data_IF_652940959199
#
_entry.id   IF_652940959199
#
_cell.length_a   1.000
_cell.length_b   1.000
_cell.length_c   1.000
_cell.angle_alpha   90.00
_cell.angle_beta   90.00
_cell.angle_gamma   90.00
#
_symmetry.space_group_name_H-M   'P 1'
#
loop_
_entity.id
_entity.type
_entity.pdbx_description
1 polymer ?
#
# COMPACT_ATOMS: atom_id res chain seq x y z
N UNK A 1 -11.59 2.95 20.82
CA UNK A 1 -11.21 3.25 19.56
C UNK A 1 -12.46 3.06 18.25
N UNK A 2 -12.14 3.59 17.64
CA UNK A 2 -13.59 3.24 16.12
C UNK A 2 -12.87 2.10 15.50
N UNK A 3 -14.43 1.25 15.24
CA UNK A 3 -13.87 0.05 14.35
C UNK A 3 -13.15 -0.06 13.11
N UNK A 4 -12.47 -1.40 13.21
CA UNK A 4 -11.28 -1.24 12.40
C UNK A 4 -11.76 -0.92 10.93
N UNK A 5 -12.40 -1.27 10.40
CA UNK A 5 -13.25 -0.81 8.98
C UNK A 5 -13.22 0.95 8.96
N UNK A 6 -13.67 1.33 10.03
CA UNK A 6 -13.03 2.86 9.63
C UNK A 6 -12.10 3.20 9.03
N UNK A 7 -11.03 2.62 9.91
CA UNK A 7 -9.83 3.18 9.60
C UNK A 7 -9.28 2.85 8.06
N UNK A 8 -9.72 1.54 7.94
CA UNK A 8 -9.79 1.24 6.39
C UNK A 8 -10.24 1.87 5.46
N UNK A 9 -11.49 2.26 5.81
CA UNK A 9 -11.87 3.50 4.55
C UNK A 9 -11.06 4.67 4.26
N UNK A 10 -10.77 5.17 5.37
CA UNK A 10 -9.80 6.42 5.35
C UNK A 10 -8.46 5.90 5.05
N UNK A 11 -7.54 4.84 5.24
CA UNK A 11 -6.76 4.65 4.05
C UNK A 11 -6.93 4.48 3.02
N UNK A 12 -8.11 3.79 2.43
CA UNK A 12 -8.53 4.11 0.91
C UNK A 12 -8.69 4.95 0.69
N UNK A 13 -9.59 5.81 1.31
CA UNK A 13 -9.42 7.25 0.68
C UNK A 13 -8.47 8.08 0.26
N UNK A 14 -7.93 8.25 1.72
CA UNK A 14 -6.24 8.69 1.41
C UNK A 14 -5.45 8.02 0.28
N UNK A 15 -5.19 7.08 0.51
CA UNK A 15 -4.44 6.56 -0.88
C UNK A 15 -5.29 6.72 -2.12
N UNK A 16 -6.29 6.36 -2.32
CA UNK A 16 -6.71 7.19 -3.41
C UNK A 16 -6.53 7.96 -3.84
N UNK A 17 -6.88 9.22 -3.25
CA UNK A 17 -6.22 10.50 -3.82
C UNK A 17 -4.29 10.66 -3.95
N UNK A 18 -4.09 10.06 -3.01
CA UNK A 18 -2.37 9.76 -3.43
C UNK A 18 -1.94 9.15 -4.79
N UNK A 19 -3.00 8.14 -4.95
CA UNK A 19 -2.61 7.49 -6.13
C UNK A 19 -2.97 7.63 -7.45
N UNK A 20 -3.82 9.10 -7.35
CA UNK A 20 -4.49 9.99 -8.58
C UNK A 20 -2.91 11.17 -9.18
N UNK A 21 -2.59 11.31 -7.89
CA UNK A 21 -1.90 12.38 -7.99
C UNK A 21 -0.22 11.87 -8.21
N UNK A 22 -0.04 10.41 -7.98
CA UNK A 22 1.40 9.60 -8.30
C UNK A 22 1.41 9.45 -9.38
N UNK A 23 0.05 8.92 -10.19
CA UNK A 23 0.05 7.95 -11.46
C UNK A 23 0.10 9.90 -12.13
N UNK A 24 -0.45 10.68 -12.25
CA UNK A 24 -0.19 12.31 -12.53
C UNK A 24 1.71 12.33 -12.82
N UNK A 25 2.00 12.34 -11.71
CA UNK A 25 3.47 13.06 -11.29
C UNK A 25 4.28 11.26 -12.51
N UNK A 26 4.32 10.52 -12.11
CA UNK A 26 4.90 9.36 -12.87
C UNK A 26 4.91 9.42 -14.11
N UNK A 27 3.46 9.76 -14.89
CA UNK A 27 3.75 9.94 -16.51
C UNK A 27 4.58 11.18 -16.62
N UNK A 28 4.61 12.08 -16.05
CA UNK A 28 5.16 13.31 -16.23
C UNK A 28 6.56 13.60 -15.92
N UNK A 29 6.89 12.11 -15.17
CA UNK A 29 8.53 12.53 -14.87
C UNK A 29 9.31 11.71 -14.65
N UNK A 30 10.28 11.38 -14.45
CA UNK A 30 11.18 10.43 -14.16
C UNK A 30 10.45 9.95 -12.86
N UNK A 31 10.02 8.28 -12.85
CA UNK A 31 9.79 7.47 -11.47
C UNK A 31 10.42 7.50 -10.49
N UNK A 32 11.33 6.97 -10.66
CA UNK A 32 12.62 6.93 -9.64
C UNK A 32 12.65 8.38 -8.69
N UNK A 33 13.34 9.68 -9.87
CA UNK A 33 13.24 10.48 -9.32
C UNK A 33 11.85 11.51 -8.39
N UNK A 34 10.74 10.94 -9.22
CA UNK A 34 9.43 11.39 -8.35
C UNK A 34 9.50 10.32 -6.93
N UNK A 35 9.95 9.45 -6.64
CA UNK A 35 10.00 8.26 -5.47
C UNK A 35 10.73 9.05 -4.63
N UNK A 36 11.72 9.15 -5.25
CA UNK A 36 12.75 9.99 -4.34
C UNK A 36 12.22 11.28 -3.39
N UNK A 37 12.10 12.04 -4.62
CA UNK A 37 11.26 13.53 -3.89
C UNK A 37 10.42 13.19 -2.91
N UNK A 38 9.67 12.37 -3.35
CA UNK A 38 8.16 12.56 -2.26
C UNK A 38 8.72 11.85 -1.18
N UNK A 39 9.55 10.63 -1.12
CA UNK A 39 9.90 10.12 -0.06
C UNK A 39 11.21 10.75 1.21
N UNK A 40 11.62 11.56 0.46
CA UNK A 40 12.59 13.16 0.80
C UNK A 40 11.21 14.12 1.92
N UNK A 41 10.27 14.16 1.13
CA UNK A 41 9.52 15.22 1.74
C UNK A 41 8.81 14.08 3.22
N UNK A 42 8.40 13.26 2.85
CA UNK A 42 8.03 12.04 3.94
C UNK A 42 8.67 12.14 4.94
N UNK A 43 10.30 11.43 4.54
CA UNK A 43 11.25 11.33 5.40
C UNK A 43 11.06 12.72 6.55
N UNK A 44 10.92 13.88 6.35
CA UNK A 44 11.27 14.92 6.77
C UNK A 44 10.27 15.22 7.54
N UNK A 45 9.07 15.14 7.11
CA UNK A 45 7.47 15.23 8.19
C UNK A 45 7.58 14.35 8.70
N UNK A 46 8.07 12.92 8.98
CA UNK A 46 8.13 12.00 10.14
C UNK A 46 9.39 11.45 10.83
N UNK A 47 10.40 12.62 10.12
CA UNK A 47 11.33 12.80 11.03
C UNK A 47 10.89 13.63 12.13
N UNK A 48 10.18 14.79 11.69
CA UNK A 48 10.27 16.27 12.64
C UNK A 48 8.82 15.29 13.26
N UNK A 49 8.17 14.72 12.85
CA UNK A 49 7.27 13.73 13.77
C UNK A 49 8.00 12.75 15.21
N UNK A 50 8.90 12.01 14.45
CA UNK A 50 9.83 11.55 15.43
C UNK A 50 10.46 12.31 16.53
N UNK A 51 11.17 13.76 16.23
CA UNK A 51 11.43 14.04 17.36
C UNK A 51 10.86 14.55 18.44
N UNK A 52 9.01 15.23 17.88
CA UNK A 52 8.50 15.40 18.92
C UNK A 52 8.23 14.59 20.40
N UNK A 53 8.46 13.26 19.68
CA UNK A 53 7.72 12.59 20.14
C UNK A 53 8.70 12.30 21.55
N UNK A 54 10.10 12.62 21.83
CA UNK A 54 11.01 12.00 22.52
C UNK A 54 11.49 10.88 22.86
N UNK A 55 11.63 9.97 22.03
CA UNK A 55 11.32 8.46 21.66
C UNK A 55 12.87 7.86 22.33
N UNK A 56 13.27 7.25 23.16
CA UNK A 56 14.22 6.73 23.30
C UNK A 56 14.63 5.68 22.61
N UNK A 57 15.53 6.12 21.55
CA UNK A 57 16.10 5.16 20.28
C UNK A 57 16.86 4.16 20.39
N UNK A 58 17.63 4.12 22.05
CA UNK A 58 18.62 3.08 22.45
C UNK A 58 17.66 2.09 23.20
N UNK A 59 16.52 2.57 23.88
CA UNK A 59 15.69 1.44 24.56
C UNK A 59 15.26 -0.12 23.21
N UNK A 60 15.57 0.21 22.41
CA UNK A 60 15.04 -0.57 21.04
C UNK A 60 15.86 -1.53 20.15
N UNK A 61 15.49 -2.84 20.33
CA UNK A 61 16.83 -3.92 20.18
C UNK A 61 16.81 -3.86 19.04
N UNK A 62 18.31 -4.06 18.91
CA UNK A 62 19.22 -4.26 17.18
C UNK A 62 18.10 -4.62 16.24
N UNK A 63 17.96 -6.23 16.77
CA UNK A 63 16.55 -7.65 16.45
C UNK A 63 15.87 -6.29 15.33
N UNK A 64 14.71 -5.15 15.96
CA UNK A 64 14.04 -4.53 15.84
C UNK A 64 14.13 -3.91 14.98
N UNK A 65 15.33 -3.00 14.77
CA UNK A 65 16.06 -2.14 13.58
C UNK A 65 15.92 -3.05 12.56
N UNK A 66 16.90 -4.23 11.92
CA UNK A 66 16.77 -4.89 11.10
C UNK A 66 15.81 -5.41 10.65
N UNK A 67 14.92 -5.61 11.47
CA UNK A 67 13.22 -6.10 10.78
C UNK A 67 12.71 -5.26 10.05
N UNK A 68 12.62 -4.09 10.61
CA UNK A 68 12.27 -2.53 9.97
C UNK A 68 12.71 -2.12 8.69
N UNK A 69 14.11 -2.36 8.70
CA UNK A 69 15.54 -2.10 7.68
C UNK A 69 14.41 -3.24 6.45
N UNK A 70 14.59 -4.56 6.76
CA UNK A 70 14.36 -5.81 5.82
C UNK A 70 12.94 -5.40 5.34
N UNK A 71 11.70 -5.02 6.25
CA UNK A 71 10.37 -4.34 5.98
C UNK A 71 10.55 -3.31 4.80
N UNK A 72 11.10 -2.13 5.44
CA UNK A 72 11.41 -1.37 4.29
C UNK A 72 11.79 -1.82 2.88
N UNK A 73 12.66 -2.74 2.81
CA UNK A 73 13.68 -2.83 1.38
C UNK A 73 12.24 -3.21 0.80
N UNK A 74 11.46 -4.41 0.98
CA UNK A 74 10.73 -4.84 0.42
C UNK A 74 9.56 -3.85 -0.19
N UNK A 75 8.84 -3.32 1.07
CA UNK A 75 8.20 -2.11 0.53
C UNK A 75 8.65 -0.76 -0.58
N UNK A 76 10.00 -0.78 -0.34
CA UNK A 76 10.95 0.29 -1.62
C UNK A 76 10.17 -0.22 -2.65
N UNK A 77 10.53 -1.50 -2.94
CA UNK A 77 10.72 -2.71 -4.14
C UNK A 77 9.02 -2.40 -4.68
N UNK A 78 7.74 -2.85 -3.85
CA UNK A 78 7.05 -2.74 -3.77
C UNK A 78 6.39 -0.98 -4.61
N UNK A 79 6.93 0.13 -4.03
CA UNK A 79 6.63 1.62 -4.55
C UNK A 79 7.05 1.30 -5.62
N UNK A 80 8.39 1.22 -5.99
CA UNK A 80 8.79 1.24 -7.30
C UNK A 80 8.38 0.23 -8.53
N UNK A 81 7.46 -0.83 -8.40
CA UNK A 81 6.85 -1.51 -8.93
C UNK A 81 5.28 -0.86 -9.52
N UNK A 82 4.72 0.00 -8.29
CA UNK A 82 3.17 0.60 -8.45
C UNK A 82 3.72 1.84 -9.39
N UNK A 83 4.74 2.54 -8.93
CA UNK A 83 4.65 3.84 -10.04
C UNK A 83 5.15 3.40 -11.19
N UNK A 84 5.98 2.54 -11.30
CA UNK A 84 6.42 2.38 -13.00
C UNK A 84 4.93 1.69 -13.72
N UNK A 85 3.91 0.86 -13.07
CA UNK A 85 3.01 0.16 -13.69
C UNK A 85 2.19 1.44 -14.07
N UNK A 86 1.42 2.52 -13.59
CA UNK A 86 1.05 3.51 -14.43
C UNK A 86 1.58 4.24 -15.92
N UNK A 87 2.51 3.78 -15.36
CA UNK A 87 3.22 4.08 -17.37
C UNK A 87 2.87 3.54 -18.46
N UNK A 88 2.31 1.77 -18.20
CA UNK A 88 1.84 1.26 -18.77
C UNK A 88 0.18 0.80 -18.88
N UNK A 89 -0.12 0.69 -17.87
CA UNK A 89 -1.94 0.57 -17.41
C UNK A 89 -2.45 1.14 -16.77
N UNK A 90 -3.98 1.10 -17.25
CA UNK A 90 -5.06 2.56 -16.39
C UNK A 90 -4.88 2.18 -15.11
N UNK A 91 -5.11 2.96 -14.35
CA UNK A 91 -5.52 3.10 -12.80
C UNK A 91 -6.55 1.71 -12.45
N UNK A 92 -7.79 1.65 -12.90
CA UNK A 92 -8.25 0.38 -12.28
C UNK A 92 -7.94 -0.76 -12.69
N UNK A 93 -6.97 -0.73 -13.90
CA UNK A 93 -6.36 -2.37 -13.79
C UNK A 93 -5.64 -2.29 -12.76
N UNK A 94 -4.76 -1.27 -12.43
CA UNK A 94 -3.30 -1.17 -11.19
C UNK A 94 -4.03 -1.54 -9.80
N UNK A 95 -5.21 -1.15 -9.86
CA UNK A 95 -6.49 -1.34 -8.60
C UNK A 95 -6.64 -2.92 -8.18
N UNK A 96 -7.29 -3.25 -9.77
CA UNK A 96 -7.54 -4.77 -9.63
C UNK A 96 -6.65 -5.66 -9.23
N UNK A 97 -5.54 -5.22 -9.98
CA UNK A 97 -4.28 -6.22 -9.53
C UNK A 97 -4.09 -5.88 -8.17
N UNK A 98 -3.76 -4.92 -7.41
CA UNK A 98 -3.63 -4.95 -5.96
C UNK A 98 -4.85 -5.74 -5.07
N UNK A 99 -6.37 -5.83 -5.79
CA UNK A 99 -6.81 -7.03 -4.97
C UNK A 99 -6.38 -8.38 -4.89
N UNK A 100 -5.76 -8.80 -6.22
CA UNK A 100 -4.33 -9.78 -6.01
C UNK A 100 -3.49 -9.75 -4.83
N UNK A 101 -3.43 -9.10 -4.81
CA UNK A 101 -1.96 -8.94 -3.51
C UNK A 101 -2.71 -8.54 -2.18
N UNK A 102 -3.81 -8.64 -1.95
CA UNK A 102 -4.70 -8.94 -0.73
C UNK A 102 -5.21 -10.09 -0.08
N UNK A 103 -5.36 -11.39 -1.51
CA UNK A 103 -5.50 -12.45 -1.55
C UNK A 103 -3.57 -13.23 -0.88
N UNK A 104 -2.72 -12.53 -1.77
CA UNK A 104 -1.52 -13.21 -1.04
C UNK A 104 -1.22 -12.96 0.17
N UNK A 105 -1.82 -11.35 0.89
CA UNK A 105 -1.59 -11.12 2.52
C UNK A 105 -2.43 -12.43 3.05
N UNK A 106 -3.48 -12.54 3.09
CA UNK A 106 -3.70 -14.00 3.44
C UNK A 106 -3.13 -15.41 3.53
N UNK A 107 -2.76 -15.32 2.41
CA UNK A 107 -1.42 -15.98 2.33
C UNK A 107 -0.27 -16.56 3.07
N UNK A 108 0.36 -15.31 2.99
CA UNK A 108 1.26 -14.79 3.93
C UNK A 108 1.13 -15.20 5.52
N UNK A 109 -0.39 -14.14 5.69
CA UNK A 109 -0.65 -14.80 7.39
C UNK A 109 -0.92 -16.09 7.66
N UNK A 110 -1.44 -16.76 7.01
CA UNK A 110 -1.38 -18.82 6.74
C UNK A 110 0.29 -18.95 7.15
N UNK A 111 0.83 -18.99 6.26
CA UNK A 111 2.35 -19.02 6.28
C UNK A 111 2.95 -18.64 7.23
N UNK A 112 3.23 -17.23 7.53
CA UNK A 112 4.19 -16.61 8.43
C UNK A 112 4.01 -16.91 9.87
N UNK A 113 2.43 -16.47 10.09
CA UNK A 113 1.64 -16.87 11.50
C UNK A 113 1.52 -17.87 11.90
N UNK A 114 0.75 -18.72 11.32
CA UNK A 114 0.25 -19.81 10.98
C UNK A 114 -1.56 -19.50 11.66
N UNK A 115 -1.70 -18.61 11.18
CA UNK A 115 -3.24 -18.24 11.53
C UNK A 115 -4.77 -19.09 11.10
N UNK A 116 -5.34 -19.79 11.28
CA UNK A 116 -6.77 -20.53 11.01
C UNK A 116 -7.87 -19.44 11.05
N UNK A 117 -8.17 -19.86 9.93
CA UNK A 117 -9.53 -18.98 9.38
C UNK A 117 -10.75 -19.77 9.71
N UNK A 118 -11.50 -19.13 10.90
CA UNK A 118 -12.87 -19.95 11.08
C UNK A 118 -13.68 -19.97 9.60
N UNK A 119 -14.68 -20.74 10.13
CA UNK A 119 -15.74 -21.26 8.84
C UNK A 119 -16.17 -20.33 8.10
N UNK A 120 -16.60 -19.49 8.83
CA UNK A 120 -17.53 -18.35 8.13
C UNK A 120 -16.36 -17.20 7.43
N UNK A 121 -14.94 -16.42 8.04
CA UNK A 121 -13.99 -15.86 7.59
C UNK A 121 -13.63 -17.10 6.50
N UNK A 122 -13.51 -17.87 6.08
CA UNK A 122 -12.80 -19.07 4.63
C UNK A 122 -14.01 -18.84 3.82
N UNK A 123 -15.54 -18.55 4.23
CA UNK A 123 -16.84 -18.89 3.06
C UNK A 123 -16.62 -17.49 2.43
N UNK A 124 -16.30 -16.35 3.75
CA UNK A 124 -16.18 -14.95 2.97
C UNK A 124 -15.36 -14.81 2.13
N UNK A 125 -14.16 -15.74 2.39
CA UNK A 125 -12.65 -15.69 1.82
C UNK A 125 -13.12 -15.92 0.24
N UNK A 126 -13.71 -17.22 -0.09
CA UNK A 126 -14.15 -17.97 -1.11
C UNK A 126 -14.91 -17.06 -2.20
N UNK A 127 -15.79 -16.41 -1.32
CA UNK A 127 -16.85 -15.19 -2.18
C UNK A 127 -15.97 -14.09 -2.39
N UNK A 128 -15.01 -13.85 -2.18
CA UNK A 128 -13.81 -12.45 -2.31
C UNK A 128 -13.37 -12.98 -3.49
N UNK A 129 -12.50 -13.93 -3.37
CA UNK A 129 -11.90 -15.11 -4.58
C UNK A 129 -12.57 -15.16 -5.77
N UNK A 130 -14.06 -15.85 -5.65
CA UNK A 130 -14.90 -16.22 -6.98
C UNK A 130 -15.30 -14.55 -7.03
N UNK A 131 -15.26 -13.24 -6.57
CA UNK A 131 -15.65 -12.14 -7.36
C UNK A 131 -14.48 -11.29 -8.05
N UNK A 132 -13.56 -11.39 -7.35
CA UNK A 132 -12.00 -11.07 -8.21
C UNK A 132 -11.82 -12.05 -9.77
N UNK A 133 -12.45 -13.52 -9.42
CA UNK A 133 -12.16 -14.42 -10.97
C UNK A 133 -13.62 -13.84 -11.68
N UNK A 134 -14.55 -13.43 -11.46
CA UNK A 134 -15.27 -12.52 -12.31
C UNK A 134 -14.96 -11.50 -12.82
N UNK A 135 -13.80 -10.75 -12.17
CA UNK A 135 -13.08 -9.82 -12.73
C UNK A 135 -12.03 -9.64 -13.99
N UNK A 136 -11.19 -10.57 -13.63
CA UNK A 136 -10.04 -11.55 -14.06
C UNK A 136 -10.35 -12.09 -15.82
N UNK A 137 -11.04 -11.51 -16.83
CA UNK A 137 -11.29 -11.83 -18.14
C UNK A 137 -9.63 -11.50 -18.94
N UNK A 138 -9.10 -13.14 -18.86
CA UNK A 138 -7.83 -12.35 -19.89
C UNK A 138 -7.04 -11.64 -19.80
N UNK A 139 -6.50 -11.58 -18.71
CA UNK A 139 -4.91 -10.59 -18.09
C UNK A 139 -4.10 -10.61 -19.58
N UNK A 140 -4.06 -9.50 -19.92
CA UNK A 140 -2.88 -9.75 -21.43
C UNK A 140 -1.79 -9.46 -20.17
N UNK A 141 -0.71 -10.21 -20.29
CA UNK A 141 0.63 -10.05 -19.54
C UNK A 141 1.53 -9.23 -20.12
N UNK A 142 1.37 -7.84 -19.69
CA UNK A 142 1.97 -6.53 -20.28
C UNK A 142 3.06 -6.42 -19.16
N UNK A 143 3.91 -5.85 -19.85
CA UNK A 143 4.66 -4.92 -18.78
C UNK A 143 4.90 -4.62 -17.54
N UNK A 144 3.47 -3.67 -17.85
CA UNK A 144 2.82 -2.84 -17.00
C UNK A 144 1.78 -3.80 -16.08
N UNK A 145 1.40 -4.85 -16.31
CA UNK A 145 0.47 -5.67 -15.92
C UNK A 145 1.38 -6.66 -14.50
N UNK A 146 2.85 -6.99 -14.79
CA UNK A 146 4.15 -7.61 -14.30
C UNK A 146 4.81 -6.56 -12.98
N UNK A 147 4.52 -5.59 -13.45
CA UNK A 147 4.86 -4.28 -12.71
C UNK A 147 4.15 -4.07 -11.41
N UNK A 148 2.38 -4.25 -11.65
CA UNK A 148 1.35 -4.06 -10.92
C UNK A 148 1.63 -5.59 -9.84
N UNK A 149 1.74 -6.59 -10.69
CA UNK A 149 1.82 -8.12 -10.02
C UNK A 149 2.78 -7.80 -9.27
N UNK A 150 3.84 -7.66 -9.10
CA UNK A 150 5.16 -7.17 -8.77
C UNK A 150 5.12 -6.20 -6.71
N UNK A 151 4.44 -5.03 -7.59
CA UNK A 151 3.97 -4.40 -6.70
C UNK A 151 2.93 -5.03 -5.01
N UNK A 152 1.61 -5.50 -5.99
CA UNK A 152 0.72 -6.53 -5.20
C UNK A 152 1.59 -7.29 -3.99
N UNK A 153 2.52 -8.06 -4.50
CA UNK A 153 3.39 -9.32 -3.93
C UNK A 153 4.11 -8.37 -2.78
N UNK A 154 4.88 -7.40 -3.20
CA UNK A 154 6.08 -7.00 -2.08
C UNK A 154 4.82 -6.14 -1.20
N UNK A 155 4.03 -5.26 -1.39
CA UNK A 155 3.50 -4.30 -0.69
C UNK A 155 2.87 -5.13 0.42
N UNK A 156 1.96 -6.53 -0.06
CA UNK A 156 1.19 -7.09 0.89
C UNK A 156 2.23 -8.04 2.02
N UNK A 157 3.33 -8.50 1.29
CA UNK A 157 4.18 -9.26 2.17
C UNK A 157 4.67 -8.62 3.26
N UNK A 158 5.48 -6.84 2.59
CA UNK A 158 6.19 -6.25 3.74
C UNK A 158 4.72 -6.04 4.66
N UNK A 159 3.32 -5.50 4.27
CA UNK A 159 2.79 -4.88 5.58
C UNK A 159 2.69 -6.41 6.24
N UNK A 160 2.16 -7.69 5.92
CA UNK A 160 2.25 -8.52 7.39
C UNK A 160 3.22 -8.35 7.86
N UNK A 161 5.09 -8.67 7.41
CA UNK A 161 6.30 -8.00 7.89
C UNK A 161 6.33 -7.61 8.88
N UNK A 162 5.17 -6.24 8.72
CA UNK A 162 5.89 -4.88 9.69
C UNK A 162 4.65 -5.27 10.75
N UNK A 163 3.75 -6.04 10.71
CA UNK A 163 2.96 -6.18 12.09
C UNK A 163 3.76 -6.80 13.21
N UNK A 164 4.76 -7.40 12.71
CA UNK A 164 5.92 -7.57 13.94
C UNK A 164 6.56 -6.46 14.38
N UNK A 165 7.60 -6.03 13.72
CA UNK A 165 8.03 -5.09 14.78
C UNK A 165 7.49 -3.80 14.89
N UNK A 166 6.27 -3.66 15.09
CA UNK A 166 5.18 -2.58 15.29
C UNK A 166 5.03 -2.85 16.38
N UNK A 167 4.89 -3.87 16.96
CA UNK A 167 4.45 -4.50 18.44
C UNK A 167 5.20 -4.15 19.23
N UNK A 168 6.79 -4.22 18.78
CA UNK A 168 7.93 -3.96 19.59
C UNK A 168 8.39 -2.42 19.10
N UNK A 169 8.08 -1.46 18.67
CA UNK A 169 8.94 -0.23 18.21
C UNK A 169 8.08 0.92 18.24
N UNK A 170 8.09 1.94 18.56
CA UNK A 170 7.36 3.01 18.62
C UNK A 170 7.11 2.80 16.95
N UNK A 171 5.58 4.02 16.47
CA UNK A 171 5.09 3.83 15.40
C UNK A 171 6.12 4.51 14.72
N UNK A 172 6.18 6.14 15.03
CA UNK A 172 6.92 7.04 14.77
C UNK A 172 8.35 6.78 14.20
N UNK A 173 9.13 5.98 14.90
CA UNK A 173 10.28 5.52 14.38
C UNK A 173 10.02 4.30 13.15
N UNK A 174 9.20 3.44 13.82
CA UNK A 174 8.75 2.55 12.51
C UNK A 174 8.68 3.53 10.92
N UNK A 175 7.60 4.34 11.07
CA UNK A 175 7.05 4.76 9.85
C UNK A 175 8.35 5.48 9.46
N UNK A 176 9.17 6.46 10.01
CA UNK A 176 10.45 7.12 9.86
C UNK A 176 11.60 6.71 8.90
N UNK A 177 11.70 5.37 9.90
CA UNK A 177 12.75 4.46 9.44
C UNK A 177 12.23 4.09 7.88
N UNK A 178 11.15 3.53 7.47
CA UNK A 178 10.58 3.26 6.00
C UNK A 178 10.70 4.02 5.39
N UNK A 179 10.28 5.36 5.40
CA UNK A 179 10.27 6.62 4.95
C UNK A 179 11.98 6.90 3.72
N UNK A 180 12.77 6.30 5.58
CA UNK A 180 13.98 7.22 5.34
C UNK A 180 14.75 5.95 4.42
N UNK A 181 14.31 4.74 4.14
CA UNK A 181 15.04 3.36 3.43
C UNK A 181 14.35 3.33 1.57
N UNK A 182 12.77 4.07 1.89
CA UNK A 182 12.91 3.93 0.56
C UNK A 182 13.20 5.48 -0.04
N UNK A 183 13.59 6.49 0.35
CA UNK A 183 14.22 7.34 -0.35
C UNK A 183 15.65 6.78 -0.77
N UNK A 184 16.90 6.31 0.85
CA UNK A 184 18.45 5.70 0.20
C UNK A 184 17.82 4.91 -1.21
N UNK A 185 16.74 3.65 -0.98
CA UNK A 185 16.66 3.19 -2.45
C UNK A 185 16.29 3.64 -3.44
N UNK A 186 15.38 4.34 -3.85
CA UNK A 186 14.91 5.13 -5.14
C UNK A 186 15.89 6.22 -5.43
N UNK A 187 17.09 6.58 -4.74
CA UNK A 187 17.94 7.34 -5.30
C UNK A 187 19.06 6.47 -5.51
N UNK A 188 19.42 6.03 -5.28
CA UNK A 188 20.33 4.58 -5.12
C UNK A 188 19.80 4.34 -6.78
N UNK A 189 18.70 3.90 -6.88
CA UNK A 189 18.08 3.00 -8.32
C UNK A 189 17.96 4.15 -9.52
N UNK A 190 17.58 5.61 -9.04
CA UNK A 190 17.69 6.71 -10.02
C UNK A 190 19.27 6.87 -10.10
N UNK A 191 20.08 7.22 -9.49
CA UNK A 191 21.52 7.84 -9.88
C UNK A 191 22.23 6.20 -11.09
N UNK A 192 22.09 4.90 -10.25
CA UNK A 192 22.22 4.04 -11.06
C UNK A 192 21.77 3.72 -12.71
N UNK A 193 20.44 3.98 -13.10
CA UNK A 193 19.44 3.95 -13.73
C UNK A 193 19.47 5.16 -14.71
N UNK A 194 20.07 6.40 -14.57
CA UNK A 194 19.66 7.86 -14.73
C UNK A 194 20.68 8.24 -15.88
N UNK A 195 20.81 8.17 -17.13
CA UNK A 195 21.72 8.41 -18.28
C UNK A 195 22.18 10.40 -17.78
N UNK A 196 21.22 10.96 -17.06
CA UNK A 196 21.32 12.43 -17.63
C UNK A 196 21.25 12.75 -15.59
N UNK A 197 22.00 13.10 -14.91
CA UNK A 197 22.10 13.25 -13.23
C UNK A 197 21.79 15.46 -13.68
N UNK A 198 20.82 16.17 -13.45
CA UNK A 198 20.74 16.71 -12.95
C UNK A 198 19.88 17.27 -11.66
N UNK A 199 21.91 17.16 -10.55
CA UNK A 199 21.22 18.03 -9.19
C UNK A 199 20.03 18.89 -8.93
N UNK A 200 19.73 19.68 -10.35
CA UNK A 200 18.78 21.01 -9.81
C UNK A 200 17.43 20.26 -9.94
N UNK A 201 17.37 19.08 -10.57
CA UNK A 201 15.95 18.35 -10.80
C UNK A 201 15.57 17.67 -9.61
N UNK A 202 16.24 17.55 -8.51
CA UNK A 202 15.99 17.17 -7.00
C UNK A 202 15.03 18.15 -6.26
N UNK A 203 15.68 19.53 -6.49
CA UNK A 203 15.11 20.91 -5.82
C UNK A 203 14.16 21.28 -6.40
N UNK A 204 13.58 20.94 -7.48
CA UNK A 204 12.79 20.85 -8.48
C UNK A 204 11.08 20.74 -7.40
N UNK A 205 10.65 21.03 -6.33
CA UNK A 205 9.13 20.76 -5.76
C UNK A 205 7.84 21.43 -6.23
N UNK A 206 7.31 20.46 -6.35
CA UNK A 206 5.58 21.39 -6.89
C UNK A 206 4.51 20.69 -5.82
N UNK A 207 3.70 21.39 -5.60
CA UNK A 207 2.38 21.45 -5.42
C UNK A 207 1.92 19.84 -4.84
N UNK A 208 1.95 19.47 -5.50
CA UNK A 208 1.36 18.00 -5.58
C UNK A 208 2.03 17.11 -5.14
N UNK A 209 3.73 17.08 -5.31
CA UNK A 209 4.70 16.30 -4.24
C UNK A 209 4.47 16.81 -2.81
N UNK A 210 4.20 17.86 -2.48
CA UNK A 210 3.72 18.15 -0.90
C UNK A 210 2.51 17.89 -0.69
N UNK A 211 1.93 17.43 -1.36
CA UNK A 211 0.36 16.91 -1.12
C UNK A 211 0.09 15.97 -1.02
N UNK A 212 1.32 14.81 -1.88
CA UNK A 212 1.25 13.33 -2.02
C UNK A 212 2.08 12.94 -0.66
N UNK A 213 2.86 13.97 0.17
CA UNK A 213 4.14 13.47 1.10
C UNK A 213 3.13 13.96 2.48
N UNK A 214 2.45 15.25 2.47
CA UNK A 214 1.36 14.89 3.70
C UNK A 214 0.55 14.10 3.72
N UNK A 215 -0.37 13.68 2.62
CA UNK A 215 -1.42 12.66 2.49
C UNK A 215 -0.93 10.98 2.86
N UNK A 216 0.32 10.77 2.29
CA UNK A 216 0.86 9.42 2.45
C UNK A 216 1.57 9.75 3.69
N UNK A 217 2.35 10.69 4.62
CA UNK A 217 2.37 10.30 5.97
C UNK A 217 1.03 10.34 6.68
N UNK A 218 -0.14 10.99 6.34
CA UNK A 218 -1.06 10.53 7.01
C UNK A 218 -1.68 9.21 7.08
N UNK A 219 -1.74 8.97 5.49
CA UNK A 219 -1.94 7.42 5.69
C UNK A 219 -0.93 6.17 6.12
N UNK A 220 0.47 6.71 5.95
CA UNK A 220 1.43 5.23 6.67
C UNK A 220 1.03 5.33 8.00
N UNK A 221 0.87 6.29 8.73
CA UNK A 221 0.41 6.46 10.26
C UNK A 221 -0.74 5.97 10.65
N UNK A 222 -2.53 6.33 9.65
CA UNK A 222 -3.02 4.74 10.08
C UNK A 222 -2.84 3.82 9.42
N UNK A 223 -1.92 3.36 8.67
CA UNK A 223 -1.85 1.96 8.50
C UNK A 223 -1.01 1.75 9.57
N UNK A 224 -0.02 1.69 10.20
CA UNK A 224 1.09 1.71 11.17
C UNK A 224 0.22 1.45 12.45
N UNK A 225 -0.79 2.03 12.65
CA UNK A 225 -1.46 2.41 14.42
C UNK A 225 -2.27 0.91 13.71
N UNK A 226 -3.07 1.05 12.78
CA UNK A 226 -4.08 0.17 12.71
C UNK A 226 -3.54 -1.41 12.65
N UNK A 227 -2.31 -1.54 12.33
CA UNK A 227 -1.34 -3.05 12.31
C UNK A 227 -1.27 -3.19 13.45
N UNK A 228 -0.84 -2.38 14.38
CA UNK A 228 0.08 -1.98 15.85
C UNK A 228 -1.38 -2.20 17.22
N UNK A 229 -2.41 -2.06 16.81
CA UNK A 229 -3.40 -1.85 17.68
C UNK A 229 -4.36 -2.54 17.09
N UNK A 230 -4.62 -3.30 16.29
CA UNK A 230 -6.11 -4.06 15.74
C UNK A 230 -5.55 -5.47 15.57
N UNK A 231 -6.18 -6.67 15.33
CA UNK A 231 -5.50 -8.36 14.93
C UNK A 231 -4.93 -7.94 13.60
N UNK A 232 -4.01 -8.79 13.25
CA UNK A 232 -3.68 -8.34 11.93
C UNK A 232 -4.64 -9.42 10.68
N UNK A 233 -5.45 -10.55 11.27
CA UNK A 233 -5.97 -10.97 10.41
C UNK A 233 -7.45 -10.69 9.95
N UNK A 234 -8.07 -9.89 11.35
CA UNK A 234 -9.25 -9.07 10.88
C UNK A 234 -8.80 -7.46 9.96
N UNK A 235 -7.35 -7.06 10.02
CA UNK A 235 -7.01 -5.99 9.11
C UNK A 235 -6.82 -6.61 7.61
N UNK A 236 -6.52 -7.66 7.38
CA UNK A 236 -5.96 -8.54 6.52
C UNK A 236 -7.72 -8.56 5.70
N UNK A 237 -8.38 -9.22 6.18
CA UNK A 237 -9.62 -9.40 5.71
C UNK A 237 -10.98 -8.29 5.47
N UNK A 238 -10.79 -7.06 6.14
CA UNK A 238 -11.26 -6.18 6.00
C UNK A 238 -10.18 -5.15 4.91
N UNK A 239 -9.34 -5.40 4.87
CA UNK A 239 -8.84 -4.57 3.74
C UNK A 239 -9.19 -5.37 2.22
N UNK A 240 -9.48 -6.46 2.17
CA UNK A 240 -9.90 -7.52 1.33
C UNK A 240 -11.33 -6.87 1.10
N UNK A 241 -11.75 -6.93 1.81
CA UNK A 241 -13.47 -6.86 1.64
C UNK A 241 -13.59 -5.18 0.68
N UNK A 242 -13.20 -4.18 1.64
CA UNK A 242 -13.04 -2.47 1.67
C UNK A 242 -12.89 -1.89 0.42
N UNK A 243 -11.53 -2.85 -0.26
CA UNK A 243 -10.65 -2.89 -1.51
C UNK A 243 -11.58 -2.09 -2.71
N UNK A 244 -12.69 -3.05 -2.78
CA UNK A 244 -13.98 -2.41 -4.06
C UNK A 244 -14.16 -1.11 -3.58
N UNK A 245 -14.28 -0.48 -2.58
CA UNK A 245 -14.39 0.97 -2.39
C UNK A 245 -13.65 2.05 -3.30
N UNK A 246 -12.17 1.50 -3.53
CA UNK A 246 -11.44 2.36 -4.50
C UNK A 246 -11.67 2.61 -6.08
N UNK A 247 -11.93 1.17 -6.25
CA UNK A 247 -12.44 1.33 -7.78
C UNK A 247 -13.85 1.72 -8.20
N UNK A 248 -14.39 1.85 -7.34
CA UNK A 248 -16.03 2.62 -7.17
C UNK A 248 -15.15 4.11 -6.66
N UNK A 249 -14.53 4.74 -6.04
CA UNK A 249 -13.99 6.09 -6.25
C UNK A 249 -13.66 6.05 -7.44
N UNK A 250 -12.49 5.47 -7.94
CA UNK A 250 -12.18 5.43 -9.71
C UNK A 250 -13.17 5.86 -10.48
N UNK A 251 -14.02 4.72 -10.93
CA UNK A 251 -15.32 5.05 -11.64
C UNK A 251 -16.25 6.65 -11.26
N UNK A 252 -16.85 6.71 -10.39
CA UNK A 252 -17.10 8.08 -9.81
C UNK A 252 -16.64 9.59 -10.02
N UNK A 253 -15.24 9.30 -9.50
CA UNK A 253 -14.21 10.56 -9.73
C UNK A 253 -13.55 10.57 -10.84
N UNK A 254 -13.10 9.90 -11.24
CA UNK A 254 -12.33 9.46 -12.68
C UNK A 254 -13.22 9.06 -13.69
N UNK A 255 -14.46 8.99 -13.65
CA UNK A 255 -15.25 8.44 -14.94
C UNK A 255 -15.02 6.90 -15.36
N UNK A 256 -13.92 6.03 -15.02
CA UNK A 256 -13.06 5.02 -15.57
C UNK A 256 -14.63 4.04 -16.24
N UNK A 257 -14.04 3.75 -17.05
CA UNK A 257 -15.52 2.80 -17.38
C UNK A 257 -15.05 1.39 -16.64
N UNK A 258 -16.36 0.44 -15.87
CA UNK A 258 -16.34 -0.72 -15.78
C UNK A 258 -17.08 -1.15 -16.25
N UNK A 259 -16.62 -2.64 -16.27
CA UNK A 259 -17.63 -3.50 -17.32
C UNK A 259 -18.54 -3.94 -17.01
N UNK A 260 -19.59 -4.82 -17.00
CA UNK A 260 -20.36 -5.58 -16.26
C UNK A 260 -19.86 -6.41 -15.23
N UNK A 261 -18.59 -7.27 -15.45
CA UNK A 261 -17.77 -8.25 -14.96
C UNK A 261 -17.32 -7.92 -13.69
N UNK A 262 -16.73 -6.24 -14.12
CA UNK A 262 -16.16 -5.84 -12.65
C UNK A 262 -17.15 -5.29 -11.79
N UNK A 263 -18.24 -4.49 -12.29
CA UNK A 263 -19.16 -4.34 -11.29
C UNK A 263 -19.82 -5.28 -10.33
N UNK A 264 -19.97 -6.39 -11.22
CA UNK A 264 -20.61 -7.85 -10.46
C UNK A 264 -19.44 -8.67 -9.66
N UNK A 265 -18.19 -8.38 -10.12
CA UNK A 265 -17.34 -8.89 -9.03
C UNK A 265 -16.93 -8.32 -7.93
N UNK A 266 -16.98 -6.62 -7.64
CA UNK A 266 -17.02 -5.66 -6.62
C UNK A 266 -18.45 -5.96 -5.74
N UNK A 267 -19.24 -5.71 -6.32
CA UNK A 267 -20.86 -6.65 -5.69
C UNK A 267 -20.16 -7.69 -4.92
N UNK A 268 -20.17 -9.01 -5.63
CA UNK A 268 -19.94 -10.10 -5.08
C UNK A 268 -18.60 -9.87 -3.36
N UNK A 269 -17.72 -8.98 -3.69
CA UNK A 269 -17.38 -8.63 -2.39
C UNK A 269 -17.79 -7.83 -1.76
N UNK A 270 -18.32 -6.74 -1.98
CA UNK A 270 -19.42 -6.37 -1.04
C UNK A 270 -20.03 -7.36 -0.01
N UNK A 271 -20.77 -7.94 -0.74
CA UNK A 271 -21.50 -8.95 -0.08
C UNK A 271 -20.85 -10.23 0.72
N UNK A 272 -19.58 -10.44 0.50
CA UNK A 272 -18.94 -11.15 1.34
C UNK A 272 -17.93 -10.62 2.38
N UNK A 273 -18.13 -9.01 2.47
CA UNK A 273 -18.13 -7.80 3.84
C UNK A 273 -19.29 -7.74 4.42
N UNK A 274 -20.39 -7.52 3.91
CA UNK A 274 -21.84 -7.54 4.74
C UNK A 274 -22.06 -9.23 5.85
N UNK A 275 -21.86 -10.15 4.84
CA UNK A 275 -21.68 -11.87 5.43
C UNK A 275 -21.29 -11.74 6.34
N UNK A 276 -19.18 -11.21 6.50
CA UNK A 276 -18.45 -11.65 7.45
C UNK A 276 -18.54 -10.57 9.20
N UNK A 277 -19.67 -8.89 8.16
CA UNK A 277 -19.92 -8.30 9.48
C UNK A 277 -20.74 -8.71 10.34
N UNK A 278 -21.95 -9.19 9.21
CA UNK A 278 -23.27 -9.64 10.53
C UNK A 278 -22.88 -11.04 10.98
N UNK A 279 -21.98 -12.05 10.72
CA UNK A 279 -21.79 -12.75 11.58
C UNK A 279 -20.47 -12.96 12.52
N UNK A 280 -20.51 -11.57 12.78
CA UNK A 280 -19.38 -11.23 13.99
C UNK A 280 -19.97 -10.85 15.05
#
# INVERSE_FOLDING_TARGET
MLPVYIYILLINACFFCVDILVRKESIASNTLAFISKRSLLTTLLTGIWLYTRSIDLMAISLTTYFHIVGVALILSFGLICYAISFKYIAFTNVAMISLLGVLFQQVFMVLIYGITFTSISLFCLLLAVLGLAVQIVNPKLSKGTLYALGSALFFNLGYVLLAHPLQSSPLELSTFMIELIILIVSTIFYFVTSKEYTPHYFFKLNKNLYLIAVLTTFGVLVVGYTYKYYPIDKVTLYNLFLQPTTVFLAYFILKDKLSRREWLGNIIILIAFIIFQIAQ
#
